data_IF_484661076306
#
_entry.id   IF_484661076306
#
_cell.length_a   1.000
_cell.length_b   1.000
_cell.length_c   1.000
_cell.angle_alpha   90.00
_cell.angle_beta   90.00
_cell.angle_gamma   90.00
#
_symmetry.space_group_name_H-M   'P 1'
#
loop_
_entity.id
_entity.type
_entity.pdbx_description
1 polymer ?
#
# COMPACT_ATOMS: atom_id res chain seq x y z
N UNK A 1 0.30 -18.33 12.56
CA UNK A 1 1.53 -16.45 12.26
C UNK A 1 1.03 -16.52 10.72
N UNK A 2 0.29 -15.05 10.97
CA UNK A 2 0.62 -14.82 9.83
C UNK A 2 1.27 -13.68 8.92
N UNK A 3 1.85 -14.71 8.23
CA UNK A 3 3.21 -13.35 7.58
C UNK A 3 2.26 -12.37 7.11
N UNK A 4 3.72 -11.04 6.87
CA UNK A 4 3.28 -10.07 6.20
C UNK A 4 3.12 -9.74 5.11
N UNK A 5 1.98 -10.48 4.44
CA UNK A 5 1.76 -10.37 2.87
C UNK A 5 2.92 -9.20 2.34
N UNK A 6 2.73 -8.27 2.29
CA UNK A 6 3.14 -7.18 1.96
C UNK A 6 5.24 -6.85 2.07
N UNK A 7 5.61 -7.85 3.37
CA UNK A 7 7.24 -8.14 3.43
C UNK A 7 7.37 -9.07 2.31
N UNK A 8 6.33 -10.20 1.91
CA UNK A 8 6.59 -11.14 0.69
C UNK A 8 7.13 -10.67 0.05
N UNK A 9 6.13 -9.04 -0.74
CA UNK A 9 5.66 -8.92 -2.04
C UNK A 9 6.56 -7.81 -2.37
N UNK A 10 7.13 -7.05 -0.85
CA UNK A 10 8.12 -6.42 -1.91
C UNK A 10 10.03 -6.68 -1.47
N UNK A 11 10.00 -8.09 -0.78
CA UNK A 11 11.02 -8.46 -1.33
C UNK A 11 11.56 -9.50 -2.60
N UNK A 12 10.60 -9.56 -3.24
CA UNK A 12 10.17 -10.54 -4.58
C UNK A 12 10.43 -9.03 -5.43
N UNK A 13 9.95 -8.24 -5.56
CA UNK A 13 10.26 -6.84 -6.34
C UNK A 13 11.83 -6.83 -6.29
N UNK A 14 12.70 -8.01 -7.18
CA UNK A 14 13.78 -7.39 -7.25
C UNK A 14 14.49 -6.31 -8.06
N UNK A 15 13.21 -5.64 -8.93
CA UNK A 15 13.82 -4.34 -9.49
C UNK A 15 13.70 -3.47 -8.97
N UNK A 16 13.90 -2.16 -8.54
CA UNK A 16 13.88 -1.03 -7.84
C UNK A 16 12.47 -0.33 -8.27
N UNK A 17 11.81 -0.28 -9.17
CA UNK A 17 10.87 0.82 -10.07
C UNK A 17 9.62 -0.56 -9.32
N UNK A 18 9.89 -1.47 -9.28
CA UNK A 18 8.66 -2.06 -8.70
C UNK A 18 8.30 -2.35 -7.39
N UNK A 19 9.52 -2.21 -6.61
CA UNK A 19 9.51 -1.73 -5.24
C UNK A 19 8.99 -0.41 -4.64
N UNK A 20 9.48 0.70 -5.31
CA UNK A 20 8.97 1.64 -5.16
C UNK A 20 7.11 1.79 -5.53
N UNK A 21 6.44 0.85 -6.71
CA UNK A 21 5.11 0.61 -7.10
C UNK A 21 4.62 -0.26 -5.63
N UNK A 22 4.65 -0.99 -5.13
CA UNK A 22 4.38 -1.96 -4.63
C UNK A 22 4.31 -1.18 -2.88
N UNK A 23 5.77 -0.43 -2.72
CA UNK A 23 5.47 0.22 -1.32
C UNK A 23 4.27 1.45 -1.51
N UNK A 24 3.76 1.94 -2.68
CA UNK A 24 2.84 2.88 -2.70
C UNK A 24 1.59 2.53 -2.66
N UNK A 25 1.54 1.02 -3.01
CA UNK A 25 0.23 0.54 -3.05
C UNK A 25 -0.51 0.11 -1.47
N UNK A 26 0.79 -0.41 -0.50
CA UNK A 26 0.72 0.08 0.49
C UNK A 26 0.22 0.80 1.11
N UNK A 27 1.01 1.81 0.99
CA UNK A 27 0.59 3.33 1.79
C UNK A 27 -0.95 4.04 1.22
N UNK A 28 -1.10 3.10 0.18
CA UNK A 28 -2.19 3.72 -0.18
C UNK A 28 -3.01 2.62 0.26
N UNK A 29 -2.99 1.43 0.79
CA UNK A 29 -4.21 0.50 0.91
C UNK A 29 -4.28 1.16 2.86
N UNK A 30 -3.34 1.42 3.20
CA UNK A 30 -3.29 1.98 5.07
C UNK A 30 -3.91 3.27 5.01
N UNK A 31 -3.97 3.97 4.08
CA UNK A 31 -4.60 5.74 3.84
C UNK A 31 -6.13 5.44 3.93
N UNK A 32 -6.18 4.85 2.49
CA UNK A 32 -7.65 4.48 1.84
C UNK A 32 -8.43 3.74 2.73
N UNK A 33 -7.86 3.21 3.70
CA UNK A 33 -8.72 1.99 4.48
C UNK A 33 -8.79 0.97 3.59
N UNK A 34 -8.40 0.56 3.01
CA UNK A 34 -8.63 -0.53 2.17
C UNK A 34 -7.72 -2.01 3.21
N UNK A 35 -8.66 -2.64 3.60
CA UNK A 35 -8.36 -3.58 4.47
C UNK A 35 -8.66 -5.03 3.48
N UNK A 36 -8.67 -5.39 2.42
CA UNK A 36 -9.03 -6.43 1.62
C UNK A 36 -7.89 -6.53 0.34
N UNK A 37 -6.18 -6.22 1.19
CA UNK A 37 -5.20 -5.94 0.66
C UNK A 37 -4.47 -7.15 0.36
N UNK A 38 -5.33 -8.31 -0.17
CA UNK A 38 -4.51 -9.68 -0.53
C UNK A 38 -3.65 -9.66 -0.98
N UNK A 39 -3.04 -11.00 -1.36
CA UNK A 39 -1.78 -11.11 -2.25
C UNK A 39 -2.02 -11.04 -3.84
N UNK A 40 -3.56 -11.40 -4.05
CA UNK A 40 -3.80 -11.83 -5.25
C UNK A 40 -4.66 -10.54 -6.36
N UNK A 41 -4.11 -9.00 -5.17
CA UNK A 41 -4.73 -7.58 -5.55
C UNK A 41 -3.38 -7.56 -6.52
N UNK A 42 -1.82 -8.23 -6.43
CA UNK A 42 -1.05 -7.88 -7.20
C UNK A 42 -0.84 -8.76 -7.80
N UNK A 43 -0.55 -8.33 -9.98
CA UNK A 43 -0.56 -8.81 -10.37
C UNK A 43 0.97 -8.09 -11.35
N UNK A 44 1.58 -9.57 -12.20
CA UNK A 44 2.44 -9.12 -12.87
C UNK A 44 3.02 -9.14 -14.02
N UNK A 45 2.89 -8.42 -14.94
CA UNK A 45 3.18 -8.23 -16.39
C UNK A 45 4.53 -8.58 -17.10
N UNK A 46 4.43 -9.59 -17.59
CA UNK A 46 5.99 -10.06 -18.16
C UNK A 46 5.86 -8.65 -19.92
N UNK A 47 6.93 -7.94 -20.11
CA UNK A 47 7.37 -7.39 -21.03
C UNK A 47 8.29 -8.12 -21.87
N UNK A 48 7.82 -8.99 -22.92
CA UNK A 48 9.04 -9.50 -23.98
C UNK A 48 9.90 -9.09 -24.40
N UNK A 49 9.80 -7.25 -25.12
CA UNK A 49 11.05 -7.08 -25.93
C UNK A 49 11.48 -6.59 -25.04
N UNK A 50 11.02 -6.21 -24.06
CA UNK A 50 12.19 -5.90 -22.93
C UNK A 50 13.17 -6.59 -21.88
N UNK A 51 12.52 -7.78 -21.90
CA UNK A 51 12.96 -8.85 -21.15
C UNK A 51 12.55 -8.59 -19.78
N UNK A 52 11.80 -7.83 -19.37
CA UNK A 52 11.18 -7.55 -18.10
C UNK A 52 9.82 -7.58 -17.26
N UNK A 53 9.71 -7.44 -16.20
CA UNK A 53 8.76 -7.76 -15.51
C UNK A 53 8.22 -6.37 -14.72
N UNK A 54 7.29 -6.08 -14.89
CA UNK A 54 6.17 -4.70 -14.32
C UNK A 54 5.17 -5.02 -13.44
N UNK A 55 4.78 -4.19 -12.44
CA UNK A 55 3.03 -4.15 -12.05
C UNK A 55 2.71 -3.92 -12.73
N UNK A 56 1.36 -4.82 -13.01
CA UNK A 56 -0.21 -4.25 -13.69
C UNK A 56 -0.39 -2.87 -13.08
N UNK A 57 -1.51 -2.03 -13.95
CA UNK A 57 -2.13 -1.19 -13.29
C UNK A 57 -2.82 -1.51 -12.04
N UNK A 58 -3.11 -0.70 -10.89
CA UNK A 58 -3.90 -0.71 -9.85
C UNK A 58 -4.83 -1.06 -9.99
N UNK A 59 -5.59 -2.15 -8.91
CA UNK A 59 -7.28 -2.78 -9.42
C UNK A 59 -7.53 -2.81 -8.12
N UNK A 60 -8.79 -3.32 -7.86
CA UNK A 60 -9.59 -3.47 -6.66
C UNK A 60 -9.12 -2.54 -5.18
N UNK A 61 -9.53 -1.18 -5.52
CA UNK A 61 -9.04 0.27 -4.75
C UNK A 61 -9.77 0.28 -4.10
N UNK A 62 -10.61 -0.54 -3.03
CA UNK A 62 -12.00 0.13 -2.43
C UNK A 62 -11.98 0.12 -1.44
N UNK A 63 -12.74 0.95 -0.19
CA UNK A 63 -12.78 1.12 0.41
C UNK A 63 -13.61 0.06 1.28
N UNK A 64 -13.04 -1.07 2.40
CA UNK A 64 -13.37 -1.96 2.49
C UNK A 64 -13.08 -2.34 4.50
N UNK A 65 -14.04 -3.53 4.94
CA UNK A 65 -13.71 -3.64 6.13
C UNK A 65 -13.65 -5.04 6.11
N UNK A 66 -12.94 -5.57 7.15
CA UNK A 66 -13.21 -6.86 7.41
C UNK A 66 -13.39 -7.49 8.51
N UNK A 67 -14.06 -8.91 8.78
CA UNK A 67 -15.11 -9.40 9.66
C UNK A 67 -14.29 -8.95 10.99
N UNK A 68 -12.83 -8.91 10.98
CA UNK A 68 -11.77 -9.12 12.46
C UNK A 68 -11.63 -6.50 12.63
N UNK A 69 -11.83 -6.27 11.45
CA UNK A 69 -11.02 -5.08 11.61
C UNK A 69 -10.20 -4.72 11.32
N UNK A 70 -9.24 -5.82 10.75
CA UNK A 70 -7.61 -6.34 10.23
C UNK A 70 -7.38 -6.22 8.83
N UNK A 71 -6.19 -5.21 8.49
CA UNK A 71 -5.61 -6.05 7.28
C UNK A 71 -5.25 -7.39 6.63
N UNK A 72 -5.80 -7.97 5.07
CA UNK A 72 -5.80 -8.99 5.18
C UNK A 72 -4.29 -9.40 5.11
N UNK A 73 -3.61 -8.09 5.38
CA UNK A 73 -2.16 -8.59 5.35
C UNK A 73 -1.59 -7.07 6.07
N UNK A 74 -0.65 -7.87 7.03
CA UNK A 74 0.29 -6.52 8.33
C UNK A 74 1.01 -6.15 7.77
N UNK A 75 0.69 -4.89 8.60
CA UNK A 75 2.15 -3.71 8.20
C UNK A 75 3.30 -4.01 8.93
N UNK A 76 3.97 -4.51 9.36
CA UNK A 76 5.24 -4.77 10.10
C UNK A 76 4.47 -5.29 11.91
N UNK A 77 3.60 -6.22 11.46
CA UNK A 77 2.89 -7.00 12.28
C UNK A 77 1.58 -6.03 13.11
N UNK A 78 1.28 -5.12 12.74
CA UNK A 78 0.11 -4.58 12.76
C UNK A 78 -0.90 -4.43 11.85
N UNK A 79 -1.80 -5.08 12.45
CA UNK A 79 -3.09 -5.70 11.25
C UNK A 79 -4.26 -4.02 11.07
N UNK A 80 -4.25 -3.94 12.68
CA UNK A 80 -5.99 -3.44 12.84
C UNK A 80 -5.53 -1.74 12.32
N UNK A 81 -4.73 -1.20 12.75
CA UNK A 81 -4.08 0.36 12.56
C UNK A 81 -2.61 0.28 12.38
N UNK A 82 -2.12 -0.07 10.97
CA UNK A 82 -1.12 0.73 10.62
C UNK A 82 -0.83 2.25 10.37
N UNK A 83 0.45 2.57 10.62
CA UNK A 83 0.36 4.00 10.50
C UNK A 83 1.80 4.06 9.93
N UNK A 84 2.45 5.56 9.71
CA UNK A 84 3.83 5.75 9.12
C UNK A 84 4.70 4.77 9.52
N UNK A 85 4.81 4.61 10.75
CA UNK A 85 5.73 4.18 11.50
C UNK A 85 6.62 2.28 11.23
N UNK A 86 5.41 1.83 10.63
CA UNK A 86 5.04 0.59 10.48
C UNK A 86 5.17 0.62 8.55
N UNK A 87 5.08 1.68 8.01
CA UNK A 87 5.24 1.67 6.64
C UNK A 87 6.82 2.05 6.10
N UNK A 88 6.85 3.04 7.55
CA UNK A 88 8.33 3.46 7.19
C UNK A 88 9.67 2.22 7.29
N UNK A 89 8.72 1.95 8.24
CA UNK A 89 10.03 0.13 8.96
C UNK A 89 9.93 -0.78 8.06
N UNK A 90 8.87 -1.17 7.07
CA UNK A 90 8.75 -2.08 6.10
C UNK A 90 9.56 -1.77 4.66
N UNK A 91 9.41 -0.41 4.67
CA UNK A 91 10.21 0.24 3.60
C UNK A 91 11.56 0.00 3.71
N UNK A 92 12.41 0.38 4.56
CA UNK A 92 13.52 0.58 5.34
C UNK A 92 14.16 -1.34 4.98
N UNK A 93 13.07 -2.46 5.72
CA UNK A 93 13.37 -3.65 5.95
C UNK A 93 13.54 -4.04 4.19
N UNK A 94 12.75 -3.17 3.18
CA UNK A 94 12.69 -3.69 1.57
C UNK A 94 13.91 -3.07 1.31
N UNK A 95 14.57 -2.34 1.57
CA UNK A 95 16.22 -1.85 0.96
C UNK A 95 15.82 -0.26 0.85
N UNK A 96 14.66 0.57 0.87
CA UNK A 96 14.76 1.96 0.92
C UNK A 96 14.90 2.84 1.31
N UNK A 97 15.41 3.91 0.60
CA UNK A 97 16.66 4.96 1.66
C UNK A 97 14.90 5.44 1.97
N UNK A 98 15.50 6.29 2.99
CA UNK A 98 14.55 6.56 4.53
C UNK A 98 13.61 7.86 3.78
N UNK A 99 14.78 8.40 3.32
CA UNK A 99 13.84 9.91 2.63
C UNK A 99 12.82 9.40 1.83
N UNK A 100 13.57 8.41 0.42
CA UNK A 100 12.35 8.04 -0.80
C UNK A 100 10.94 7.15 0.36
N UNK A 101 11.14 6.90 1.10
CA UNK A 101 9.97 6.34 1.76
C UNK A 101 9.36 7.42 2.84
N UNK A 102 9.74 8.38 3.64
CA UNK A 102 9.04 9.38 3.80
C UNK A 102 8.14 10.50 2.73
N UNK A 103 8.55 10.39 1.83
CA UNK A 103 8.40 11.14 0.45
C UNK A 103 7.09 10.54 -0.10
N UNK A 104 7.22 9.18 -0.49
CA UNK A 104 6.03 8.44 -0.97
C UNK A 104 4.79 8.56 0.30
N UNK A 105 5.42 8.24 1.62
CA UNK A 105 4.59 8.15 2.32
C UNK A 105 3.62 9.26 2.89
N UNK A 106 4.37 10.42 3.10
CA UNK A 106 3.95 11.90 2.77
C UNK A 106 3.03 12.13 1.78
N UNK A 107 3.37 11.84 0.51
CA UNK A 107 2.84 12.45 -0.86
C UNK A 107 1.69 11.40 -0.79
N UNK A 108 1.36 10.10 -0.67
CA UNK A 108 0.37 9.36 -0.49
C UNK A 108 -0.46 9.72 0.39
N UNK A 109 -0.11 9.98 1.73
CA UNK A 109 -1.14 10.71 2.66
C UNK A 109 -2.03 11.80 2.69
N UNK A 110 -1.29 12.67 2.05
CA UNK A 110 -1.87 14.01 1.41
C UNK A 110 -2.91 13.80 -0.03
N UNK A 111 -2.50 12.98 -1.01
CA UNK A 111 -3.23 12.88 -2.07
C UNK A 111 -4.56 11.99 -1.54
N UNK A 112 -4.73 11.11 -0.58
CA UNK A 112 -5.98 10.16 -0.01
C UNK A 112 -6.54 11.18 0.62
N UNK A 113 -6.06 12.17 1.28
CA UNK A 113 -6.46 13.23 2.72
C UNK A 113 -7.43 14.15 1.21
N UNK A 114 -6.98 14.94 0.18
CA UNK A 114 -7.22 15.73 -0.17
C UNK A 114 -8.15 15.30 -1.28
N UNK A 115 -8.34 14.02 -1.68
CA UNK A 115 -9.57 13.80 -2.47
C UNK A 115 -10.14 13.02 -1.58
N UNK A 116 -10.40 12.64 -0.76
CA UNK A 116 -11.04 11.94 0.36
C UNK A 116 -11.83 13.06 0.92
N UNK A 117 -10.97 14.33 1.46
CA UNK A 117 -11.83 15.28 2.34
C UNK A 117 -12.59 16.11 1.25
N UNK A 118 -12.59 15.65 -0.10
CA UNK A 118 -13.37 16.90 -1.08
C UNK A 118 -14.53 15.83 -1.34
N UNK A 119 -14.64 14.51 -0.93
CA UNK A 119 -15.36 14.38 -0.83
C UNK A 119 -16.80 14.57 0.53
N UNK A 120 -15.93 14.07 1.39
CA UNK A 120 -16.86 14.49 3.12
C UNK A 120 -16.98 15.54 2.66
N UNK A 121 -16.79 16.86 2.84
CA UNK A 121 -17.45 18.02 2.35
C UNK A 121 -18.83 17.93 1.86
N UNK A 122 -18.98 17.14 0.59
CA UNK A 122 -20.42 17.08 -0.11
C UNK A 122 -21.49 15.91 0.51
N UNK A 123 -20.99 15.10 1.46
CA UNK A 123 -22.38 14.60 2.27
C UNK A 123 -22.55 15.02 3.83
N UNK A 124 -22.61 16.45 3.96
CA UNK A 124 -23.61 16.72 4.69
C UNK A 124 -22.88 16.75 6.01
N UNK A 125 -22.58 17.84 6.71
CA UNK A 125 -22.35 18.80 7.79
C UNK A 125 -24.07 17.89 8.57
N UNK A 126 -23.51 16.69 9.35
CA UNK A 126 -24.82 16.41 9.96
C UNK A 126 -24.71 15.79 11.49
N UNK A 127 -24.06 16.86 12.57
CA UNK A 127 -24.49 16.52 13.81
C UNK A 127 -25.35 17.60 13.94
#
# INVERSE_FOLDING_TARGET
MMMSGWKMDLQLAHFHCLKKNMFRRMCFNVFAHNRDDHSKNFTYLYNEKNDSWHLSPAYDLTYSNTYYGEHTTTVDGNGRNPGKKELLAVGLEAGMKKDNCIKIIDSIQTCVKEMLGNHWVAIGDGE
#
